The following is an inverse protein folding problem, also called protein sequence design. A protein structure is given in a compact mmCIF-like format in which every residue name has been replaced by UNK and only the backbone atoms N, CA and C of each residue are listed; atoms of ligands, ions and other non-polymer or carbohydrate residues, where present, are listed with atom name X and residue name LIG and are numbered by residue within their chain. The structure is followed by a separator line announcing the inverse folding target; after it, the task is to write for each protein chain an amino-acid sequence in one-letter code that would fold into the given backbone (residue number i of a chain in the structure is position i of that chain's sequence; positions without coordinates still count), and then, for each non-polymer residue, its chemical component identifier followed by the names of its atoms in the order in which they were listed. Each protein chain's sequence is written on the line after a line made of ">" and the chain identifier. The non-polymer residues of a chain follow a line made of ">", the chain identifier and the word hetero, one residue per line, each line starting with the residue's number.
data_IF_700841513654
#
_entry.id   IF_700841513654
#
_cell.length_a   1.000
_cell.length_b   1.000
_cell.length_c   1.000
_cell.angle_alpha   90.00
_cell.angle_beta   90.00
_cell.angle_gamma   90.00
#
_symmetry.space_group_name_H-M   'P 1'
#
loop_
_entity.id
_entity.type
_entity.pdbx_description
1 polymer ?
#
# COMPACT_ATOMS: atom_id res chain seq x y z
N UNK A 1 -24.73 -12.87 -12.85
CA UNK A 1 -23.84 -12.14 -13.84
C UNK A 1 -22.67 -13.39 -13.18
N UNK A 2 -22.78 -14.07 -14.65
CA UNK A 2 -21.02 -14.79 -14.30
C UNK A 2 -19.65 -14.24 -14.33
N UNK A 3 -19.35 -14.01 -13.51
CA UNK A 3 -17.55 -13.75 -13.76
C UNK A 3 -16.63 -14.83 -14.08
N UNK A 4 -16.24 -14.56 -15.20
CA UNK A 4 -15.58 -15.75 -15.86
C UNK A 4 -14.26 -16.31 -14.99
N UNK A 5 -14.02 -15.69 -14.23
CA UNK A 5 -12.51 -16.16 -13.49
C UNK A 5 -12.94 -17.12 -12.50
N UNK A 6 -14.44 -16.52 -11.92
CA UNK A 6 -15.25 -18.02 -10.72
C UNK A 6 -14.60 -17.38 -8.77
N UNK A 7 -13.97 -16.32 -9.25
CA UNK A 7 -12.85 -15.69 -7.88
C UNK A 7 -13.74 -15.03 -7.13
N UNK A 8 -13.81 -15.46 -5.82
CA UNK A 8 -14.31 -14.43 -4.58
C UNK A 8 -13.47 -14.65 -3.56
N UNK A 9 -12.93 -13.57 -2.99
CA UNK A 9 -13.27 -11.80 -3.22
C UNK A 9 -12.95 -11.18 -4.25
N UNK A 10 -13.54 -9.94 -4.75
CA UNK A 10 -13.04 -9.61 -5.86
C UNK A 10 -12.26 -8.18 -5.53
N UNK A 11 -11.36 -7.69 -6.23
CA UNK A 11 -10.17 -6.03 -6.19
C UNK A 11 -11.24 -5.08 -7.31
N UNK A 12 -11.34 -4.26 -7.37
CA UNK A 12 -11.82 -3.43 -8.50
C UNK A 12 -11.69 -1.58 -7.81
N UNK A 13 -10.95 -1.34 -8.83
CA UNK A 13 -10.40 0.10 -9.20
C UNK A 13 -10.34 0.76 -10.39
N UNK A 14 -10.53 2.00 -10.48
CA UNK A 14 -10.67 2.82 -11.85
C UNK A 14 -11.03 4.20 -11.78
N UNK A 15 -11.73 4.69 -12.80
CA UNK A 15 -12.04 6.10 -13.07
C UNK A 15 -13.48 6.05 -13.84
N UNK A 16 -14.31 7.04 -14.00
CA UNK A 16 -14.58 7.41 -12.99
C UNK A 16 -15.63 6.73 -11.49
N UNK A 17 -14.84 6.82 -10.41
CA UNK A 17 -14.94 6.09 -9.50
C UNK A 17 -17.00 5.94 -9.21
N UNK A 18 -17.50 6.96 -9.49
CA UNK A 18 -19.13 7.22 -9.15
C UNK A 18 -19.75 6.51 -10.33
N UNK A 19 -19.52 6.06 -11.55
CA UNK A 19 -19.63 5.14 -12.18
C UNK A 19 -19.34 3.36 -12.59
N UNK A 20 -17.58 3.99 -13.25
CA UNK A 20 -17.09 2.57 -13.72
C UNK A 20 -16.83 1.81 -12.41
N UNK A 21 -16.55 2.12 -11.35
CA UNK A 21 -16.53 1.21 -10.19
C UNK A 21 -17.77 1.09 -9.41
N UNK A 22 -18.58 1.83 -8.92
CA UNK A 22 -19.46 1.84 -8.35
C UNK A 22 -20.78 0.80 -9.36
N UNK A 23 -21.23 1.16 -10.19
CA UNK A 23 -21.80 0.16 -10.82
C UNK A 23 -21.70 -1.06 -10.89
N UNK A 24 -20.41 -1.76 -11.61
CA UNK A 24 -20.21 -2.96 -11.57
C UNK A 24 -20.00 -3.20 -9.96
N UNK A 25 -19.50 -2.77 -9.25
CA UNK A 25 -19.30 -2.85 -7.71
C UNK A 25 -20.61 -3.72 -7.20
N UNK A 26 -21.90 -2.35 -7.20
CA UNK A 26 -23.10 -3.00 -6.24
C UNK A 26 -23.75 -3.83 -7.46
N UNK A 27 -23.55 -4.12 -8.62
CA UNK A 27 -24.53 -5.21 -9.23
C UNK A 27 -23.45 -6.97 -8.60
N UNK A 28 -22.62 -6.91 -8.43
CA UNK A 28 -21.49 -7.60 -8.23
C UNK A 28 -21.40 -8.48 -6.40
N UNK A 29 -22.15 -7.29 -5.88
CA UNK A 29 -22.31 -7.44 -4.75
C UNK A 29 -23.98 -8.06 -4.36
N UNK A 30 -24.76 -7.60 -5.38
CA UNK A 30 -25.72 -8.05 -5.58
C UNK A 30 -25.91 -9.59 -5.89
N UNK A 31 -24.99 -10.04 -6.85
CA UNK A 31 -25.22 -11.21 -6.91
C UNK A 31 -24.51 -12.16 -6.14
N UNK A 32 -23.83 -11.60 -4.89
CA UNK A 32 -23.47 -12.60 -3.79
C UNK A 32 -22.05 -12.77 -3.43
N UNK A 33 -21.63 -11.67 -4.53
CA UNK A 33 -19.69 -11.84 -3.88
C UNK A 33 -19.34 -10.46 -2.97
N UNK A 34 -18.14 -11.22 -2.60
CA UNK A 34 -17.59 -9.95 -1.74
C UNK A 34 -16.66 -8.81 -2.67
N UNK A 35 -16.89 -7.78 -2.42
CA UNK A 35 -16.49 -6.44 -3.32
C UNK A 35 -15.39 -5.81 -2.27
N UNK A 36 -14.69 -5.63 -2.51
CA UNK A 36 -13.22 -4.42 -2.34
C UNK A 36 -12.99 -3.39 -3.62
N UNK A 37 -13.62 -2.02 -3.00
CA UNK A 37 -13.07 -0.91 -3.49
C UNK A 37 -12.24 0.01 -2.81
N UNK A 38 -10.61 -0.10 -4.34
CA UNK A 38 -9.71 0.16 -4.11
C UNK A 38 -9.73 2.02 -4.24
N UNK A 39 -9.65 2.76 -3.53
CA UNK A 39 -9.89 4.39 -3.02
C UNK A 39 -8.90 5.18 -3.72
N UNK A 40 -7.61 5.02 -3.28
CA UNK A 40 -6.50 5.63 -3.08
C UNK A 40 -6.49 5.45 -4.81
N UNK A 41 -6.43 4.54 -5.42
CA UNK A 41 -5.73 4.51 -6.81
C UNK A 41 -7.13 4.81 -7.92
N UNK A 42 -8.58 5.11 -7.32
CA UNK A 42 -9.63 5.71 -7.88
C UNK A 42 -10.11 7.09 -8.07
N UNK A 43 -10.77 7.31 -9.01
CA UNK A 43 -10.40 8.65 -9.69
C UNK A 43 -11.85 9.47 -9.64
N UNK A 44 -12.47 10.49 -9.24
CA UNK A 44 -13.54 11.27 -9.58
C UNK A 44 -13.15 12.66 -9.64
N UNK A 45 -14.06 13.74 -10.06
CA UNK A 45 -13.63 15.06 -10.70
C UNK A 45 -13.93 16.18 -9.31
N UNK A 46 -14.40 15.45 -8.40
CA UNK A 46 -14.23 16.44 -6.88
C UNK A 46 -14.26 15.49 -5.67
N UNK A 47 -14.41 16.48 -4.59
CA UNK A 47 -14.12 15.47 -2.92
C UNK A 47 -15.63 15.49 -3.07
N UNK A 48 -16.57 15.89 -2.68
CA UNK A 48 -17.95 16.04 -2.74
C UNK A 48 -18.46 14.35 -3.69
N UNK A 49 -18.09 14.73 -4.92
CA UNK A 49 -18.36 13.29 -5.79
C UNK A 49 -17.42 11.98 -4.98
N UNK A 50 -16.66 12.36 -4.82
CA UNK A 50 -15.92 10.86 -3.99
C UNK A 50 -16.44 10.16 -2.99
N UNK A 51 -16.69 11.43 -1.67
CA UNK A 51 -17.40 11.08 -0.56
C UNK A 51 -18.60 10.29 -0.61
N UNK A 52 -19.76 11.19 -1.44
CA UNK A 52 -20.84 10.86 -2.16
C UNK A 52 -21.06 9.27 -2.31
N UNK A 53 -19.66 8.94 -3.35
CA UNK A 53 -19.52 7.70 -3.91
C UNK A 53 -19.50 6.76 -2.64
N UNK A 54 -18.64 7.04 -2.08
CA UNK A 54 -17.98 6.36 -0.68
C UNK A 54 -19.06 5.99 -0.15
N UNK A 55 -19.84 6.93 0.47
CA UNK A 55 -21.22 6.33 1.45
C UNK A 55 -22.24 5.51 0.48
N UNK A 56 -22.37 5.77 -0.93
CA UNK A 56 -22.93 4.55 -1.84
C UNK A 56 -22.91 3.26 -1.93
N UNK A 57 -21.21 3.12 -2.28
CA UNK A 57 -20.72 1.52 -2.05
C UNK A 57 -20.59 0.99 -0.89
N UNK A 58 -20.66 1.83 0.51
CA UNK A 58 -20.88 1.15 1.75
C UNK A 58 -21.95 0.99 1.85
N UNK A 59 -22.92 1.09 1.67
CA UNK A 59 -24.33 1.32 1.63
C UNK A 59 -25.02 0.14 1.03
N UNK A 60 -24.15 -0.23 -0.09
CA UNK A 60 -24.70 -1.30 -0.53
C UNK A 60 -23.72 -2.71 -0.63
N UNK A 61 -22.77 -2.64 0.12
CA UNK A 61 -22.29 -3.69 0.83
C UNK A 61 -20.52 -3.75 0.44
N UNK A 62 -20.02 -2.62 -0.12
CA UNK A 62 -19.04 -2.87 -1.03
C UNK A 62 -17.77 -2.70 -0.06
N UNK A 63 -16.96 -3.00 0.57
CA UNK A 63 -15.95 -3.02 1.47
C UNK A 63 -14.48 -1.46 0.61
N UNK A 64 -14.46 -0.35 1.15
CA UNK A 64 -13.48 0.51 0.50
C UNK A 64 -12.41 -0.29 1.07
N UNK A 65 -10.76 -0.17 0.47
CA UNK A 65 -9.85 -0.25 0.87
C UNK A 65 -8.58 0.84 0.73
N UNK A 66 -7.44 0.80 0.66
CA UNK A 66 -6.65 1.37 -0.45
C UNK A 66 -5.47 0.33 -0.48
N UNK A 67 -4.44 0.89 -1.40
CA UNK A 67 -3.40 -0.45 -1.68
C UNK A 67 -3.15 -1.02 -1.36
N UNK A 68 -2.51 -0.18 0.35
CA UNK A 68 -1.91 -0.93 1.80
C UNK A 68 -2.77 -2.02 2.31
N UNK A 69 -3.83 -1.57 2.66
CA UNK A 69 -4.70 -2.68 2.92
C UNK A 69 -4.55 -3.84 1.89
N UNK A 70 -5.20 -3.77 0.98
CA UNK A 70 -4.85 -4.86 -0.12
C UNK A 70 -3.60 -5.50 -0.41
N UNK A 71 -2.54 -4.91 -0.23
CA UNK A 71 -1.32 -5.57 0.12
C UNK A 71 -0.90 -6.59 1.22
N UNK A 72 -1.95 -5.89 2.52
CA UNK A 72 -1.60 -6.50 4.05
C UNK A 72 -2.23 -7.60 4.01
N UNK A 73 -3.11 -7.39 3.84
CA UNK A 73 -4.97 -8.69 3.74
C UNK A 73 -4.10 -9.60 2.45
N UNK A 74 -3.26 -9.79 1.44
CA UNK A 74 -2.65 -11.03 0.57
C UNK A 74 -1.53 -11.16 0.92
N UNK A 75 -0.91 -10.55 1.70
CA UNK A 75 0.54 -10.94 2.49
C UNK A 75 -0.09 -11.70 3.78
N UNK A 76 -0.98 -11.16 4.52
CA UNK A 76 -1.22 -11.97 5.72
C UNK A 76 -0.64 -11.31 7.09
N UNK A 77 0.76 -12.15 6.59
CA UNK A 77 2.51 -12.59 7.75
C UNK A 77 3.34 -11.37 7.35
N UNK A 78 3.83 -11.38 8.19
CA UNK A 78 5.31 -11.46 7.92
C UNK A 78 6.21 -12.30 7.93
N UNK A 79 5.50 -13.09 9.19
CA UNK A 79 6.27 -14.65 8.68
C UNK A 79 6.10 -15.25 7.88
N UNK A 80 7.26 -15.04 6.44
CA UNK A 80 6.68 -16.05 5.48
C UNK A 80 8.08 -16.15 4.41
N UNK A 81 8.22 -16.90 4.04
CA UNK A 81 9.57 -16.91 2.83
C UNK A 81 9.54 -15.54 1.89
N UNK A 82 8.81 -15.16 1.51
CA UNK A 82 8.55 -13.48 0.59
C UNK A 82 8.54 -12.75 1.47
N UNK A 83 8.86 -12.49 2.42
CA UNK A 83 9.08 -11.24 3.44
C UNK A 83 9.53 -10.11 2.77
N UNK A 84 11.24 -10.30 2.09
CA UNK A 84 11.60 -9.41 1.38
C UNK A 84 11.32 -8.71 0.43
N UNK A 85 10.66 -9.47 -0.51
CA UNK A 85 9.98 -9.34 -1.50
C UNK A 85 8.61 -8.67 -1.34
N UNK A 86 8.05 -9.09 -0.04
CA UNK A 86 6.75 -8.05 0.38
C UNK A 86 7.03 -6.58 0.59
N UNK A 87 8.54 -6.49 1.75
CA UNK A 87 9.11 -5.02 2.10
C UNK A 87 9.34 -4.31 0.39
N UNK A 88 10.03 -4.80 -0.33
CA UNK A 88 9.65 -4.29 -1.84
C UNK A 88 8.48 -3.64 -2.66
N UNK A 89 7.37 -4.46 -2.16
CA UNK A 89 6.26 -3.99 -2.36
C UNK A 89 5.49 -2.72 -1.84
N UNK A 90 6.28 -3.07 -0.21
CA UNK A 90 6.05 -1.61 0.14
C UNK A 90 6.47 -0.72 0.12
N UNK A 91 7.94 -0.07 -0.69
CA UNK A 91 8.46 0.82 -0.61
C UNK A 91 7.87 1.55 -1.81
N UNK A 92 7.43 0.79 -2.51
CA UNK A 92 6.39 1.32 -3.98
C UNK A 92 4.83 1.81 -3.41
N UNK A 93 4.63 1.32 -2.12
CA UNK A 93 3.08 1.91 -1.73
C UNK A 93 3.65 3.29 -0.99
N UNK A 94 4.68 3.06 -0.47
CA UNK A 94 4.96 3.96 0.68
C UNK A 94 6.67 4.54 0.55
N UNK A 95 6.22 5.43 -0.02
CA UNK A 95 7.70 6.20 -0.33
C UNK A 95 8.80 5.98 0.56
N UNK A 96 8.15 6.98 2.01
CA UNK A 96 8.82 6.94 3.17
C UNK A 96 9.29 5.24 3.62
N UNK A 97 8.92 4.14 3.82
CA UNK A 97 9.33 3.29 4.29
C UNK A 97 10.58 2.86 3.23
N UNK A 98 10.84 3.27 2.10
CA UNK A 98 12.14 2.65 1.37
C UNK A 98 12.96 3.56 2.44
N UNK A 99 13.47 4.87 2.80
CA UNK A 99 14.44 5.62 3.42
C UNK A 99 14.68 4.50 5.13
N UNK A 100 13.72 4.29 5.71
CA UNK A 100 13.55 3.88 6.92
C UNK A 100 14.40 1.97 6.49
N UNK A 101 13.75 1.18 5.47
CA UNK A 101 14.74 0.18 5.30
C UNK A 101 16.08 0.32 4.50
N UNK A 102 15.97 0.90 4.04
CA UNK A 102 17.60 1.99 3.37
C UNK A 102 18.40 2.23 4.70
N UNK A 103 17.74 2.83 5.79
CA UNK A 103 18.71 3.12 7.07
C UNK A 103 18.57 1.86 7.70
N UNK A 104 18.16 0.97 8.37
CA UNK A 104 18.14 0.11 9.00
C UNK A 104 19.04 -0.95 8.36
N UNK A 105 18.73 -0.98 6.96
CA UNK A 105 19.69 -1.81 6.08
C UNK A 105 21.68 -1.76 6.50
N UNK A 106 21.62 -0.32 6.10
CA UNK A 106 22.94 0.42 6.14
C UNK A 106 23.29 0.03 7.79
N UNK A 107 22.31 0.18 8.91
CA UNK A 107 22.45 -0.02 10.42
C UNK A 107 23.38 -1.14 10.72
N UNK A 108 22.36 -2.47 9.75
CA UNK A 108 22.84 -3.60 10.08
C UNK A 108 24.24 -3.73 9.72
N UNK A 109 24.36 -3.25 8.69
CA UNK A 109 25.94 -3.74 7.55
C UNK A 109 27.38 -3.27 8.75
N UNK A 110 26.85 -2.26 9.20
CA UNK A 110 28.08 -1.64 10.28
C UNK A 110 28.22 -2.17 10.87
N UNK A 111 27.04 -2.86 11.85
CA UNK A 111 26.89 -4.15 12.97
C UNK A 111 27.70 -5.07 12.83
N UNK A 112 27.50 -5.67 11.53
CA UNK A 112 28.28 -7.28 11.39
C UNK A 112 29.51 -6.59 10.50
N UNK A 113 29.55 -5.36 9.72
CA UNK A 113 31.26 -5.60 9.36
C UNK A 113 32.61 -4.96 10.44
N UNK A 114 31.45 -4.16 11.55
CA UNK A 114 31.92 -3.79 12.65
C UNK A 114 32.99 -2.75 11.87
N UNK A 115 32.04 -2.01 11.20
CA UNK A 115 32.93 -0.73 10.59
C UNK A 115 33.19 0.55 11.09
N UNK A 116 33.76 1.20 11.36
CA UNK A 116 34.33 2.71 12.27
C UNK A 116 33.46 3.34 12.23
N UNK A 117 32.55 3.77 13.52
CA UNK A 117 31.69 4.48 13.42
C UNK A 117 32.13 6.02 13.42
N UNK A 118 30.84 6.35 12.38
CA UNK A 118 31.37 8.00 11.94
C UNK A 118 31.94 8.56 12.74
N UNK A 119 31.26 9.31 14.27
CA UNK A 119 31.99 9.48 15.97
C UNK A 119 33.61 9.56 15.70
N UNK A 120 34.23 8.31 15.29
CA UNK A 120 35.52 8.25 15.51
C UNK A 120 36.29 7.82 14.14
N UNK A 121 35.51 8.20 13.22
CA UNK A 121 36.24 8.43 11.89
C UNK A 121 37.44 9.92 11.77
N UNK A 122 38.19 10.24 11.91
CA UNK A 122 39.40 11.22 11.85
C UNK A 122 38.93 12.64 10.59
N UNK A 123 38.26 12.14 10.18
CA UNK A 123 37.83 13.17 8.77
C UNK A 123 37.00 13.78 9.65
N UNK A 124 35.73 13.66 10.42
CA UNK A 124 34.96 14.18 10.89
C UNK A 124 34.88 14.69 12.36
N UNK A 125 36.18 14.36 12.78
CA UNK A 125 36.52 15.68 13.81
C UNK A 125 37.38 16.95 13.20
N UNK A 126 38.16 16.47 12.15
CA UNK A 126 38.52 18.18 11.64
C UNK A 126 37.61 18.89 11.18
N UNK A 127 36.55 18.30 10.86
CA UNK A 127 35.71 19.79 10.61
C UNK A 127 35.17 20.34 11.37
N UNK A 128 34.82 19.85 12.72
CA UNK A 128 34.22 20.35 14.27
C UNK A 128 35.65 21.32 14.61
N UNK A 129 36.83 21.26 14.53
CA UNK A 129 38.22 21.91 15.03
C UNK A 129 38.64 22.85 14.00
N UNK A 130 37.78 23.49 12.89
CA UNK A 130 38.47 24.68 12.20
C UNK A 130 37.50 25.35 12.14
N UNK A 131 36.30 26.06 13.18
CA UNK A 131 35.97 27.10 12.94
C UNK A 131 35.53 27.86 14.55
#
# INVERSE_FOLDING_TARGET
>A
MNIATGRNPLIIAGNITSVCITFPAIIVVQDGYKVFAVADVSGTYSKMAQEITLARVVQAGVVPMDTAAVASELQKTWHCNDAQEWANVYTKIFPPYQLLNESYMEAQKVEKNHEQLDSQRADFNRTAKGR
#
